data_IF_043823548463
#
_entry.id   IF_043823548463
#
_cell.length_a   1.000
_cell.length_b   1.000
_cell.length_c   1.000
_cell.angle_alpha   90.00
_cell.angle_beta   90.00
_cell.angle_gamma   90.00
#
_symmetry.space_group_name_H-M   'P 1'
#
loop_
_entity.id
_entity.type
_entity.pdbx_description
1 polymer ?
#
# COMPACT_ATOMS: atom_id res chain seq x y z
N UNK A 1 24.22 -12.43 12.01
CA UNK A 1 22.86 -11.51 12.09
C UNK A 1 23.07 -10.51 12.01
N UNK A 2 22.62 -9.52 11.22
CA UNK A 2 22.27 -8.30 10.97
C UNK A 2 20.81 -8.26 11.28
N UNK A 3 21.09 -6.81 12.39
CA UNK A 3 19.53 -6.61 12.88
C UNK A 3 18.98 -6.12 11.74
N UNK A 4 17.52 -6.68 11.27
CA UNK A 4 16.53 -5.85 10.71
C UNK A 4 15.90 -4.86 10.70
N UNK A 5 16.75 -4.01 12.25
CA UNK A 5 16.28 -2.89 12.52
C UNK A 5 17.25 -2.15 12.16
N UNK A 6 17.37 -0.77 11.63
CA UNK A 6 18.57 0.14 11.25
C UNK A 6 20.08 0.38 12.81
N UNK A 7 20.56 0.64 12.50
CA UNK A 7 21.69 1.00 13.33
C UNK A 7 21.19 2.81 13.28
N UNK A 8 20.62 2.99 14.63
CA UNK A 8 19.94 4.76 14.43
C UNK A 8 21.51 5.70 14.93
N UNK A 9 22.68 5.57 15.08
CA UNK A 9 23.59 5.80 15.42
C UNK A 9 23.92 7.15 14.76
N UNK A 10 23.76 7.58 13.32
CA UNK A 10 24.24 8.39 12.47
C UNK A 10 22.91 8.99 12.10
N UNK A 11 21.81 8.87 12.08
CA UNK A 11 20.23 9.34 11.80
C UNK A 11 20.34 10.89 12.73
N UNK A 12 20.35 11.17 13.93
CA UNK A 12 20.53 12.54 14.11
C UNK A 12 19.70 12.13 15.53
N UNK A 13 19.08 13.52 15.87
CA UNK A 13 18.29 13.40 17.35
C UNK A 13 17.22 12.79 16.80
N UNK A 14 16.37 11.81 17.84
CA UNK A 14 14.74 11.59 17.85
C UNK A 14 14.16 13.08 18.24
N UNK A 15 13.57 12.90 17.23
CA UNK A 15 12.23 13.93 17.14
C UNK A 15 11.02 13.57 17.82
N UNK A 16 10.39 12.32 17.78
CA UNK A 16 8.94 11.45 18.25
C UNK A 16 9.08 10.47 18.21
N UNK A 17 8.55 9.94 19.61
CA UNK A 17 7.88 8.33 19.83
C UNK A 17 7.05 7.95 19.96
N UNK A 18 6.29 6.68 19.54
CA UNK A 18 5.53 6.58 20.00
C UNK A 18 5.14 4.83 19.29
N UNK A 19 3.89 4.59 19.50
CA UNK A 19 3.58 3.42 19.38
C UNK A 19 2.78 2.90 18.23
N UNK A 20 2.41 2.22 17.39
CA UNK A 20 1.76 2.09 15.83
C UNK A 20 1.24 0.35 16.10
N UNK A 21 0.56 -0.07 14.91
CA UNK A 21 0.43 -1.58 14.60
C UNK A 21 0.47 -1.13 12.81
N UNK A 22 0.63 -2.31 12.52
CA UNK A 22 0.99 -2.74 10.90
C UNK A 22 -0.18 -4.00 10.15
N UNK A 23 -0.44 -4.22 9.37
CA UNK A 23 -1.36 -5.28 8.85
C UNK A 23 -0.55 -6.30 9.28
N UNK A 24 -1.13 -7.70 9.86
CA UNK A 24 -0.41 -8.57 9.84
C UNK A 24 0.18 -9.35 11.46
N UNK A 25 0.15 -8.08 11.92
CA UNK A 25 0.77 -8.57 13.48
C UNK A 25 -0.72 -8.60 14.39
N UNK A 26 -1.59 -8.90 14.02
CA UNK A 26 -2.57 -9.95 14.76
C UNK A 26 -3.05 -9.14 16.08
N UNK A 27 -3.22 -7.90 15.97
CA UNK A 27 -3.47 -6.66 17.00
C UNK A 27 -2.51 -6.40 18.04
N UNK A 28 -1.35 -6.96 17.56
CA UNK A 28 0.35 -5.99 18.62
C UNK A 28 0.29 -5.07 18.43
N UNK A 29 0.90 -4.39 18.59
CA UNK A 29 1.70 -2.88 18.44
C UNK A 29 2.85 -3.10 18.74
N UNK A 30 3.72 -1.78 17.99
CA UNK A 30 5.32 -1.84 18.02
C UNK A 30 5.94 -0.79 17.92
N UNK A 31 6.05 -0.48 19.22
CA UNK A 31 7.12 1.17 19.51
C UNK A 31 7.78 1.88 17.97
N UNK A 32 7.98 2.91 17.88
CA UNK A 32 8.87 3.50 17.32
C UNK A 32 9.52 4.87 17.19
N UNK A 33 10.70 5.16 16.88
CA UNK A 33 11.26 6.66 17.23
C UNK A 33 11.16 7.44 15.58
N UNK A 34 10.89 8.28 15.77
CA UNK A 34 10.73 9.49 14.48
C UNK A 34 12.10 9.87 13.98
N UNK A 35 13.31 9.91 13.50
CA UNK A 35 14.43 10.98 13.06
C UNK A 35 13.43 11.43 11.49
N UNK A 36 14.46 12.61 11.35
CA UNK A 36 14.57 13.69 10.15
C UNK A 36 15.60 12.97 9.65
N UNK A 37 15.41 12.56 8.47
CA UNK A 37 16.70 11.81 7.17
C UNK A 37 16.29 11.94 5.98
N UNK A 38 17.14 12.24 5.22
CA UNK A 38 17.12 11.52 3.68
C UNK A 38 17.04 10.04 3.23
N UNK A 39 15.74 9.75 2.51
CA UNK A 39 15.83 8.73 2.17
C UNK A 39 16.41 8.61 0.15
N UNK A 40 17.08 7.74 -0.18
CA UNK A 40 17.93 7.32 -1.56
C UNK A 40 17.73 6.31 -2.24
N UNK A 41 16.50 6.73 -3.59
CA UNK A 41 16.41 5.07 -4.39
C UNK A 41 17.30 5.41 -5.35
N UNK A 42 18.55 4.66 -4.95
CA UNK A 42 19.80 4.42 -5.62
C UNK A 42 20.29 2.84 -5.38
N UNK A 43 21.42 2.35 -6.22
CA UNK A 43 21.88 1.58 -6.03
C UNK A 43 22.85 1.65 -4.34
N UNK A 44 23.09 0.60 -3.99
CA UNK A 44 23.27 0.54 -2.58
C UNK A 44 25.18 1.26 -2.32
N UNK A 45 25.69 1.48 -3.36
CA UNK A 45 27.12 1.84 -3.61
C UNK A 45 27.00 3.30 -3.18
N UNK A 46 26.16 4.08 -4.26
CA UNK A 46 25.76 5.86 -4.08
C UNK A 46 24.79 6.47 -4.37
N UNK A 47 24.52 7.32 -3.54
CA UNK A 47 22.95 7.90 -3.84
C UNK A 47 23.68 9.18 -3.79
N UNK A 48 23.59 9.58 -5.41
CA UNK A 48 23.91 10.94 -6.01
C UNK A 48 23.21 11.36 -7.00
N UNK A 49 22.25 12.87 -6.55
CA UNK A 49 20.93 12.98 -7.76
C UNK A 49 20.07 13.10 -7.34
N UNK A 50 18.88 13.06 -8.24
CA UNK A 50 17.64 13.85 -7.71
C UNK A 50 16.30 12.95 -7.10
N UNK A 51 17.11 11.44 -7.11
CA UNK A 51 16.08 10.40 -6.22
C UNK A 51 16.75 10.05 -4.86
N UNK A 52 16.83 11.28 -4.14
CA UNK A 52 17.11 11.24 -2.35
C UNK A 52 16.04 12.53 -2.37
N UNK A 53 15.43 12.54 -1.29
CA UNK A 53 14.40 13.18 -0.62
C UNK A 53 15.28 14.28 0.29
N UNK A 54 14.09 15.36 0.37
CA UNK A 54 14.62 16.33 1.25
C UNK A 54 14.66 15.72 2.48
N UNK A 55 15.02 16.18 3.85
CA UNK A 55 14.94 15.21 5.18
C UNK A 55 13.43 15.53 5.54
N UNK A 56 13.27 13.87 6.04
CA UNK A 56 11.67 13.99 6.04
C UNK A 56 11.31 12.58 7.33
N UNK A 57 10.36 12.62 7.64
CA UNK A 57 10.23 11.75 8.64
C UNK A 57 10.42 10.41 8.63
N UNK A 58 11.42 9.90 9.03
CA UNK A 58 11.67 8.06 9.34
C UNK A 58 11.87 7.63 10.59
N UNK A 59 10.43 6.69 10.58
CA UNK A 59 10.31 5.87 12.16
C UNK A 59 11.12 4.53 12.11
N UNK A 60 12.09 4.64 12.89
CA UNK A 60 12.68 3.30 13.22
C UNK A 60 12.06 2.65 14.68
N UNK A 61 11.82 1.54 14.33
CA UNK A 61 11.38 0.49 15.29
C UNK A 61 12.20 0.38 16.87
N UNK A 62 11.83 0.70 18.15
CA UNK A 62 12.40 0.85 18.87
C UNK A 62 12.57 -0.86 19.52
N UNK A 63 13.89 -0.90 20.14
CA UNK A 63 14.50 -2.11 20.58
C UNK A 63 13.85 -2.95 21.55
N UNK A 64 12.81 -2.72 22.06
CA UNK A 64 11.39 -3.24 22.75
C UNK A 64 10.66 -4.29 22.12
N UNK A 65 10.22 -3.66 20.56
CA UNK A 65 9.85 -4.39 19.66
C UNK A 65 10.37 -4.88 18.45
N UNK A 66 11.75 -5.00 18.12
CA UNK A 66 12.80 -5.42 17.46
C UNK A 66 12.61 -6.91 17.09
N UNK A 67 12.11 -7.86 18.10
CA UNK A 67 12.05 -9.14 18.37
C UNK A 67 10.54 -9.29 17.03
N UNK A 68 9.60 -8.63 17.72
CA UNK A 68 8.22 -9.01 17.12
C UNK A 68 8.20 -8.72 15.53
N UNK A 69 9.06 -7.00 14.77
CA UNK A 69 8.65 -6.77 13.83
C UNK A 69 9.96 -7.39 13.03
N UNK A 70 10.87 -7.55 13.66
CA UNK A 70 12.12 -8.61 13.23
C UNK A 70 11.71 -10.14 12.57
N UNK A 71 10.28 -10.66 12.95
CA UNK A 71 10.05 -11.81 13.03
C UNK A 71 8.84 -11.52 11.60
N UNK A 72 8.53 -10.67 12.17
CA UNK A 72 7.47 -9.64 10.97
C UNK A 72 7.57 -9.56 9.48
N UNK A 73 8.88 -8.83 9.24
CA UNK A 73 9.74 -8.77 8.32
C UNK A 73 10.29 -9.98 7.56
N UNK A 74 11.10 -10.53 8.46
CA UNK A 74 11.02 -12.11 7.71
C UNK A 74 10.81 -12.76 6.81
N UNK A 75 9.29 -12.56 6.98
CA UNK A 75 8.30 -13.39 6.53
C UNK A 75 8.23 -13.34 4.86
N UNK A 76 8.76 -11.73 4.74
CA UNK A 76 8.39 -10.91 3.45
C UNK A 76 9.76 -10.95 2.85
N UNK A 77 10.95 -11.18 3.28
CA UNK A 77 12.36 -11.33 2.83
C UNK A 77 12.74 -9.45 3.08
N UNK A 78 11.63 -8.73 3.70
CA UNK A 78 12.34 -7.35 3.94
C UNK A 78 13.13 -6.98 5.14
N UNK A 79 13.59 -5.47 5.51
CA UNK A 79 13.62 -5.01 6.35
C UNK A 79 13.12 -3.90 7.33
N UNK A 80 12.14 -2.92 6.81
CA UNK A 80 11.51 -2.34 6.91
C UNK A 80 10.05 -1.99 5.96
N UNK A 81 9.23 -1.34 5.67
CA UNK A 81 7.98 -0.42 4.72
C UNK A 81 7.99 0.40 4.90
N UNK A 82 8.39 0.56 3.11
CA UNK A 82 7.80 1.94 2.45
C UNK A 82 6.19 2.26 2.18
N UNK A 83 5.87 3.30 3.21
CA UNK A 83 3.87 3.25 2.81
C UNK A 83 4.24 4.37 2.05
N UNK A 84 3.64 4.16 0.62
CA UNK A 84 3.45 5.35 -0.35
C UNK A 84 1.58 5.73 -0.69
N UNK A 85 1.02 5.63 0.23
CA UNK A 85 -0.80 5.79 0.49
C UNK A 85 -0.68 6.96 0.47
N UNK A 86 -0.93 8.33 -0.56
CA UNK A 86 -1.42 9.86 0.63
C UNK A 86 -2.48 9.32 1.79
N UNK A 87 -3.44 9.02 1.87
CA UNK A 87 -4.82 9.05 2.73
C UNK A 87 -4.75 8.11 3.53
N UNK A 88 -3.25 7.20 3.68
CA UNK A 88 -3.43 5.91 4.97
C UNK A 88 -4.27 6.16 6.09
N UNK A 89 -5.05 7.36 5.96
CA UNK A 89 -5.83 7.40 7.53
C UNK A 89 -4.83 8.54 8.89
N UNK A 90 -3.26 8.54 9.20
CA UNK A 90 -3.23 8.96 9.84
C UNK A 90 -2.48 10.75 9.58
N UNK A 91 -3.32 11.11 10.43
CA UNK A 91 -3.09 12.61 10.05
C UNK A 91 -1.56 13.00 10.78
N UNK A 92 -0.45 13.85 10.00
CA UNK A 92 0.95 14.05 9.90
C UNK A 92 1.90 13.37 9.35
N UNK A 93 1.08 12.28 8.92
CA UNK A 93 2.29 11.61 7.91
C UNK A 93 2.37 11.56 6.52
N UNK A 94 2.92 12.63 5.97
CA UNK A 94 2.63 11.93 4.26
C UNK A 94 3.49 11.19 4.11
N UNK A 95 3.13 10.52 2.86
CA UNK A 95 3.95 9.72 2.08
C UNK A 95 5.49 10.33 1.80
N UNK A 96 6.70 9.62 2.03
CA UNK A 96 8.00 10.01 1.84
C UNK A 96 8.71 10.66 0.69
N UNK A 97 7.34 9.96 -0.18
CA UNK A 97 7.67 10.44 -2.02
C UNK A 97 7.24 12.22 -2.20
N UNK A 98 6.77 12.63 -1.35
CA UNK A 98 6.63 13.96 -1.27
C UNK A 98 7.36 15.20 -1.07
N UNK A 99 8.36 14.19 -0.43
CA UNK A 99 9.48 15.16 0.08
C UNK A 99 10.63 14.87 -1.59
N UNK A 100 10.70 13.96 -2.31
CA UNK A 100 11.77 14.08 -3.67
C UNK A 100 11.24 15.49 -4.47
N UNK A 101 12.47 16.10 -5.15
CA UNK A 101 12.44 17.14 -5.51
C UNK A 101 11.40 17.32 -7.13
N UNK A 102 11.47 18.47 -6.99
CA UNK A 102 10.62 19.13 -8.60
C UNK A 102 9.47 18.37 -9.27
N UNK A 103 9.61 17.71 -10.08
CA UNK A 103 8.27 16.66 -10.31
C UNK A 103 8.34 15.70 -9.76
N UNK A 104 9.42 15.00 -8.86
CA UNK A 104 9.62 13.47 -8.62
C UNK A 104 8.48 13.05 -8.21
N UNK A 105 8.21 14.26 -6.69
CA UNK A 105 6.77 14.34 -5.97
C UNK A 105 5.66 14.01 -6.51
N UNK A 106 5.42 14.27 -7.86
CA UNK A 106 3.70 14.11 -8.01
C UNK A 106 3.18 12.93 -8.05
N UNK A 107 3.69 11.93 -7.84
CA UNK A 107 3.24 10.13 -7.83
C UNK A 107 3.99 9.62 -8.28
N UNK A 108 3.49 8.04 -8.12
CA UNK A 108 4.68 7.24 -7.90
C UNK A 108 3.54 5.82 -9.30
N UNK A 109 4.26 5.89 -10.52
CA UNK A 109 4.37 4.26 -11.24
C UNK A 109 4.19 3.09 -10.50
N UNK A 110 3.86 2.05 -10.37
CA UNK A 110 4.17 0.90 -9.53
C UNK A 110 4.47 -0.07 -10.99
N UNK A 111 4.73 -1.00 -11.67
CA UNK A 111 4.64 -1.77 -12.44
C UNK A 111 5.45 -2.88 -11.80
N UNK A 112 5.12 -3.93 -11.68
CA UNK A 112 5.52 -5.25 -11.33
C UNK A 112 5.82 -6.39 -12.25
N UNK A 113 4.95 -6.13 -13.43
CA UNK A 113 5.06 -7.13 -14.90
C UNK A 113 6.58 -6.42 -15.31
N UNK A 114 7.23 -5.08 -15.22
CA UNK A 114 8.51 -4.85 -15.73
C UNK A 114 9.21 -4.76 -14.42
N UNK A 115 8.78 -4.66 -12.77
CA UNK A 115 9.76 -4.39 -12.05
C UNK A 115 9.68 -2.79 -11.79
N UNK A 116 9.24 -2.16 -12.48
CA UNK A 116 9.99 -1.12 -12.48
C UNK A 116 9.10 0.04 -11.16
N UNK A 117 9.21 1.24 -10.70
CA UNK A 117 9.11 1.82 -10.00
C UNK A 117 9.82 3.09 -10.53
N UNK A 118 8.18 4.02 -10.87
CA UNK A 118 8.94 5.41 -11.66
C UNK A 118 8.56 6.73 -11.13
N UNK A 119 9.18 7.11 -10.46
CA UNK A 119 8.98 8.77 -9.99
C UNK A 119 8.56 9.42 -10.57
N UNK A 120 7.45 10.45 -10.32
CA UNK A 120 7.07 11.94 -11.23
C UNK A 120 5.96 11.70 -11.66
N UNK A 121 5.53 12.62 -12.75
CA UNK A 121 4.26 12.76 -13.94
C UNK A 121 4.43 11.03 -14.30
N UNK A 122 3.01 10.92 -14.19
CA UNK A 122 2.04 9.61 -14.54
C UNK A 122 2.98 9.64 -16.40
N UNK A 123 3.88 8.61 -16.63
CA UNK A 123 4.39 8.31 -18.02
C UNK A 123 3.59 7.82 -18.73
N UNK A 124 2.16 7.04 -18.80
CA UNK A 124 1.13 6.26 -18.74
C UNK A 124 -0.04 7.59 -19.38
N UNK A 125 -0.48 7.30 -20.69
CA UNK A 125 -1.82 7.69 -21.34
C UNK A 125 -3.03 7.03 -19.86
N UNK A 126 -3.32 8.12 -19.38
CA UNK A 126 -4.33 7.65 -18.21
C UNK A 126 -5.34 6.90 -18.62
N UNK A 127 -5.88 5.56 -18.58
CA UNK A 127 -6.92 5.06 -19.18
C UNK A 127 -8.09 4.96 -18.08
N UNK A 128 -8.10 4.97 -16.82
CA UNK A 128 -8.63 5.34 -15.96
C UNK A 128 -8.53 5.56 -14.47
N UNK A 129 -9.11 6.83 -13.95
CA UNK A 129 -8.50 7.60 -12.93
C UNK A 129 -9.82 7.13 -11.73
N UNK A 130 -9.27 6.54 -10.81
CA UNK A 130 -10.47 6.53 -9.86
C UNK A 130 -9.67 7.65 -8.39
N UNK A 131 -10.84 8.79 -7.38
CA UNK A 131 -10.50 9.65 -6.62
C UNK A 131 -9.99 9.06 -5.49
N UNK A 132 -8.74 9.71 -4.91
CA UNK A 132 -8.41 9.05 -3.60
C UNK A 132 -6.76 7.84 -3.48
N UNK A 133 -6.47 7.50 -2.83
CA UNK A 133 -5.53 6.42 -2.33
C UNK A 133 -5.31 6.59 -1.34
N UNK A 134 -4.60 5.59 -0.27
CA UNK A 134 -5.32 4.04 -1.29
C UNK A 134 -6.69 3.49 -0.67
N UNK A 135 -7.56 4.33 -0.74
CA UNK A 135 -9.04 4.39 -0.05
C UNK A 135 -9.62 4.75 -1.59
N UNK A 136 -10.42 4.05 -1.94
CA UNK A 136 -11.19 4.72 -3.04
C UNK A 136 -12.25 3.95 -3.17
N UNK A 137 -13.67 4.61 -3.63
CA UNK A 137 -15.31 4.36 -3.47
C UNK A 137 -15.00 3.27 -5.14
N UNK A 138 -15.34 2.34 -4.79
CA UNK A 138 -15.91 0.88 -5.71
C UNK A 138 -17.41 0.33 -5.80
N UNK A 139 -17.48 0.15 -7.07
CA UNK A 139 -18.83 -1.17 -6.84
C UNK A 139 -17.81 -2.83 -7.20
N UNK A 140 -18.18 -3.77 -6.57
CA UNK A 140 -17.49 -4.94 -6.33
C UNK A 140 -18.95 -5.81 -6.66
N UNK A 141 -18.67 -6.83 -7.79
CA UNK A 141 -19.62 -7.97 -8.48
C UNK A 141 -19.05 -9.02 -8.21
N UNK A 142 -19.67 -10.01 -7.47
CA UNK A 142 -19.47 -11.76 -7.52
C UNK A 142 -20.38 -12.71 -8.58
N UNK A 143 -19.07 -13.21 -9.11
CA UNK A 143 -20.32 -13.90 -10.13
C UNK A 143 -20.93 -13.44 -10.92
N UNK A 144 -20.51 -12.66 -11.33
CA UNK A 144 -21.80 -11.35 -12.54
C UNK A 144 -23.13 -10.65 -11.43
N UNK A 145 -22.92 -11.27 -10.19
CA UNK A 145 -24.22 -9.92 -10.06
C UNK A 145 -24.05 -8.73 -9.84
N UNK A 146 -25.13 -8.52 -9.48
CA UNK A 146 -25.25 -6.83 -9.69
C UNK A 146 -24.15 -6.29 -8.40
N UNK A 147 -23.29 -5.26 -8.98
CA UNK A 147 -22.25 -4.60 -8.40
C UNK A 147 -22.64 -3.89 -6.94
N UNK A 148 -22.01 -3.70 -5.88
CA UNK A 148 -22.23 -3.58 -4.92
C UNK A 148 -21.24 -2.42 -4.20
N UNK A 149 -21.97 -1.22 -3.45
CA UNK A 149 -20.63 -0.19 -3.50
C UNK A 149 -19.83 -0.49 -2.07
N UNK A 150 -19.42 -0.62 -1.77
CA UNK A 150 -17.84 -0.85 -1.08
C UNK A 150 -16.62 0.23 -1.34
N UNK A 151 -15.83 0.39 -0.44
CA UNK A 151 -14.66 1.17 -0.55
C UNK A 151 -13.17 -0.04 -0.42
N UNK A 152 -12.56 0.85 -1.53
CA UNK A 152 -11.68 -0.41 -1.38
C UNK A 152 -10.19 0.21 -0.93
N UNK A 153 -9.41 -0.16 -0.30
CA UNK A 153 -8.01 -0.26 -0.13
C UNK A 153 -7.13 -0.94 -1.16
N UNK A 154 -6.62 -0.12 -2.51
CA UNK A 154 -5.74 -0.44 -3.59
C UNK A 154 -4.50 -0.35 -2.62
N UNK A 155 -4.13 -1.78 -2.27
CA UNK A 155 -2.72 -2.20 -1.36
C UNK A 155 -1.92 -3.19 -1.86
N UNK A 156 -0.61 -2.88 -2.50
CA UNK A 156 0.38 -4.16 -3.11
C UNK A 156 0.74 -4.61 -1.79
N UNK A 157 1.21 -4.14 -0.73
CA UNK A 157 1.11 -4.95 0.32
C UNK A 157 -0.10 -5.68 0.80
N UNK A 158 -1.32 -6.08 0.57
CA UNK A 158 -2.41 -6.54 1.26
C UNK A 158 -2.70 -8.12 0.97
N UNK A 159 -1.30 -8.51 0.27
CA UNK A 159 -1.16 -9.82 0.20
C UNK A 159 -2.30 -10.44 -0.72
N UNK A 160 -3.11 -11.48 -0.33
CA UNK A 160 -4.12 -12.02 -1.02
C UNK A 160 -5.40 -11.25 -1.27
N UNK A 161 -5.40 -9.80 -0.30
CA UNK A 161 -6.31 -8.99 -0.13
C UNK A 161 -7.50 -9.59 0.78
N UNK A 162 -8.65 -8.72 1.00
CA UNK A 162 -9.50 -9.41 2.21
C UNK A 162 -10.99 -8.60 1.52
N UNK A 163 -11.86 -9.47 1.79
CA UNK A 163 -13.66 -8.93 1.50
C UNK A 163 -14.27 -8.97 2.39
N UNK A 164 -15.00 -7.95 2.80
CA UNK A 164 -16.70 -7.63 3.74
C UNK A 164 -17.12 -8.42 3.70
N UNK A 165 -17.67 -9.61 4.61
CA UNK A 165 -18.55 -10.52 5.00
C UNK A 165 -20.21 -9.92 4.13
N UNK A 166 -20.75 -8.44 4.30
CA UNK A 166 -21.60 -8.42 3.23
C UNK A 166 -21.49 -8.63 1.94
N UNK A 167 -20.65 -8.74 1.42
CA UNK A 167 -20.18 -9.27 0.20
C UNK A 167 -20.48 -11.00 0.02
N UNK A 168 -20.31 -11.41 1.41
CA UNK A 168 -20.39 -12.81 1.29
C UNK A 168 -21.17 -13.33 2.80
N UNK A 169 -22.39 -12.91 2.86
CA UNK A 169 -22.80 -13.27 3.72
C UNK A 169 -23.09 -15.15 4.43
N UNK A 170 -22.91 -15.52 3.41
CA UNK A 170 -22.09 -17.32 3.55
C UNK A 170 -21.43 -17.95 3.92
N UNK A 171 -20.30 -17.18 4.10
CA UNK A 171 -19.12 -17.41 4.52
C UNK A 171 -18.53 -16.76 6.17
N UNK A 172 -18.37 -17.13 7.07
CA UNK A 172 -18.11 -16.60 8.36
C UNK A 172 -16.71 -15.89 8.26
N UNK A 173 -16.45 -15.17 9.17
CA UNK A 173 -15.27 -14.14 8.95
C UNK A 173 -13.47 -15.16 9.73
N UNK A 174 -12.57 -14.96 8.90
CA UNK A 174 -11.44 -15.84 8.93
C UNK A 174 -11.86 -16.72 7.64
N UNK A 175 -12.70 -16.80 6.80
CA UNK A 175 -12.83 -17.71 5.97
C UNK A 175 -12.44 -17.65 4.88
N UNK A 176 -11.60 -18.05 3.94
CA UNK A 176 -11.58 -17.88 2.51
C UNK A 176 -12.30 -17.73 1.77
N UNK A 177 -12.27 -16.75 0.68
CA UNK A 177 -13.34 -16.97 -0.82
C UNK A 177 -13.07 -18.24 -1.37
N UNK A 178 -14.23 -19.30 -1.87
CA UNK A 178 -14.02 -20.15 -2.57
C UNK A 178 -13.66 -19.89 -4.17
N UNK A 179 -12.39 -21.17 -4.27
CA UNK A 179 -11.80 -21.36 -6.22
C UNK A 179 -12.71 -20.99 -6.73
N UNK A 180 -12.40 -20.47 -7.93
CA UNK A 180 -13.13 -20.46 -8.89
C UNK A 180 -14.70 -19.60 -8.60
N UNK A 181 -14.10 -18.35 -7.47
CA UNK A 181 -15.25 -16.84 -7.53
C UNK A 181 -14.55 -16.22 -8.22
N UNK A 182 -15.75 -15.62 -9.57
CA UNK A 182 -15.64 -14.43 -10.03
C UNK A 182 -15.66 -13.11 -9.85
N UNK A 183 -14.17 -12.40 -9.21
CA UNK A 183 -14.80 -10.62 -8.10
C UNK A 183 -13.96 -9.85 -9.12
N UNK A 184 -14.80 -9.06 -9.86
CA UNK A 184 -14.80 -7.86 -10.90
C UNK A 184 -15.30 -6.64 -9.89
N UNK A 185 -14.34 -5.69 -9.55
CA UNK A 185 -14.33 -4.33 -9.19
C UNK A 185 -14.34 -2.99 -10.31
N UNK A 186 -15.03 -2.06 -9.91
CA UNK A 186 -15.80 -1.20 -11.03
C UNK A 186 -15.23 0.00 -10.58
N UNK A 187 -15.36 1.58 -10.95
CA UNK A 187 -14.96 2.54 -10.59
C UNK A 187 -16.69 2.98 -9.80
N UNK A 188 -16.52 3.97 -8.74
CA UNK A 188 -18.01 4.19 -7.77
C UNK A 188 -19.17 4.46 -8.96
N UNK A 189 -18.95 4.59 -10.13
CA UNK A 189 -20.62 4.51 -10.42
C UNK A 189 -20.77 3.01 -11.26
N UNK A 190 -19.77 2.10 -11.07
CA UNK A 190 -20.05 1.04 -11.80
C UNK A 190 -19.72 0.89 -13.26
N UNK A 191 -19.68 1.90 -14.16
CA UNK A 191 -19.78 1.75 -15.22
C UNK A 191 -18.19 1.42 -16.03
N UNK A 192 -17.04 1.27 -15.18
CA UNK A 192 -15.65 1.13 -15.73
C UNK A 192 -14.95 0.41 -15.04
N UNK A 193 -15.17 -1.27 -15.45
CA UNK A 193 -14.26 -2.32 -14.53
C UNK A 193 -12.99 -1.68 -14.22
N UNK A 194 -12.10 -2.14 -13.32
CA UNK A 194 -10.87 -1.64 -12.60
C UNK A 194 -10.12 -2.71 -13.29
N UNK A 195 -10.42 -4.24 -12.59
CA UNK A 195 -9.78 -5.20 -12.58
C UNK A 195 -10.58 -6.40 -12.30
N UNK A 196 -10.44 -7.65 -12.67
CA UNK A 196 -11.17 -8.90 -12.61
C UNK A 196 -10.42 -10.18 -12.41
N UNK A 197 -10.86 -11.07 -11.64
CA UNK A 197 -10.15 -12.25 -11.45
C UNK A 197 -10.56 -13.06 -10.88
N UNK A 198 -10.60 -14.58 -10.94
CA UNK A 198 -11.58 -15.59 -10.47
C UNK A 198 -10.29 -15.95 -9.41
N UNK A 199 -10.77 -16.46 -8.36
CA UNK A 199 -9.92 -16.71 -7.30
C UNK A 199 -9.27 -18.05 -7.36
N UNK A 200 -8.34 -18.42 -6.58
CA UNK A 200 -7.89 -20.13 -6.94
C UNK A 200 -7.74 -20.40 -5.53
N UNK A 201 -7.56 -21.81 -5.13
CA UNK A 201 -6.50 -21.55 -3.69
C UNK A 201 -6.27 -20.53 -2.50
N UNK A 202 -5.55 -19.76 -3.33
CA UNK A 202 -5.09 -18.46 -2.51
C UNK A 202 -6.06 -17.59 -3.41
N UNK A 203 -7.06 -16.91 -2.27
CA UNK A 203 -7.44 -15.99 -2.40
C UNK A 203 -8.13 -14.95 -1.02
N UNK A 204 -9.30 -13.87 -1.16
CA UNK A 204 -9.19 -13.24 -0.11
C UNK A 204 -9.83 -13.60 0.99
N UNK A 205 -9.42 -12.91 2.22
CA UNK A 205 -10.12 -13.78 3.80
C UNK A 205 -11.31 -12.48 3.66
N UNK A 206 -12.14 -13.51 3.83
CA UNK A 206 -13.81 -12.75 4.69
C UNK A 206 -12.92 -11.66 5.96
N UNK A 207 -13.59 -10.54 5.96
CA UNK A 207 -13.47 -9.93 6.98
C UNK A 207 -15.05 -9.61 8.37
N UNK A 208 -15.03 -8.98 8.95
CA UNK A 208 -16.45 -8.82 9.83
C UNK A 208 -17.01 -6.97 9.51
N UNK A 209 -16.50 -6.21 8.05
CA UNK A 209 -16.71 -5.11 7.88
C UNK A 209 -15.38 -4.37 7.19
N UNK A 210 -16.00 -3.43 7.05
CA UNK A 210 -14.55 -2.20 6.73
C UNK A 210 -14.37 -2.10 5.37
N UNK A 211 -13.68 -1.53 5.02
CA UNK A 211 -12.96 -1.81 3.45
C UNK A 211 -12.47 -2.99 2.81
N UNK A 212 -13.10 -2.98 1.53
CA UNK A 212 -12.11 -4.44 0.77
C UNK A 212 -10.85 -3.73 1.06
N UNK A 213 -9.88 -5.21 0.48
CA UNK A 213 -8.39 -4.65 0.12
C UNK A 213 -7.84 -5.59 -1.00
N UNK A 214 -7.38 -4.96 -2.27
CA UNK A 214 -7.80 -5.73 -3.16
C UNK A 214 -6.43 -6.42 -3.64
N UNK A 215 -5.50 -7.14 -2.32
CA UNK A 215 -4.07 -7.28 -2.56
C UNK A 215 -3.14 -6.99 -3.44
N UNK A 216 -1.93 -8.07 -4.08
CA UNK A 216 -1.43 -7.16 -5.16
C UNK A 216 -1.72 -7.50 -6.28
N UNK A 217 -3.07 -8.33 -6.86
CA UNK A 217 -3.60 -8.50 -8.06
C UNK A 217 -3.53 -7.15 -8.83
N UNK A 218 -4.47 -6.29 -8.78
CA UNK A 218 -4.31 -4.84 -9.75
C UNK A 218 -2.86 -4.49 -10.32
N UNK A 219 -1.78 -5.17 -9.29
CA UNK A 219 -0.77 -4.36 -9.36
C UNK A 219 0.42 -5.19 -10.36
N UNK A 220 -0.05 -6.87 -10.06
CA UNK A 220 0.41 -7.88 -11.10
C UNK A 220 -0.02 -7.95 -12.23
N UNK A 221 -1.30 -7.54 -12.12
CA UNK A 221 -1.80 -7.18 -13.94
C UNK A 221 -1.45 -6.42 -14.67
N UNK A 222 -1.61 -4.88 -13.77
CA UNK A 222 -1.83 -3.26 -14.43
C UNK A 222 -0.71 -2.86 -14.13
N UNK A 223 -0.38 -1.85 -14.42
CA UNK A 223 0.97 -0.94 -14.44
C UNK A 223 0.00 -0.25 -13.24
N UNK A 224 -0.06 0.64 -12.00
CA UNK A 224 -0.71 1.33 -11.18
C UNK A 224 -0.28 3.03 -10.59
N UNK A 225 -0.43 3.55 -11.36
CA UNK A 225 -0.13 4.78 -11.09
C UNK A 225 -0.89 5.46 -9.27
N UNK A 226 0.40 5.77 -8.21
CA UNK A 226 -0.54 6.64 -7.27
C UNK A 226 -0.39 8.22 -7.53
N UNK A 227 -1.37 9.11 -8.04
CA UNK A 227 -1.23 10.60 -7.62
C UNK A 227 -1.70 11.66 -6.72
N UNK A 228 0.00 11.91 -6.46
CA UNK A 228 -0.14 12.87 -4.97
C UNK A 228 -1.09 13.54 -4.93
N UNK A 229 -1.95 14.42 -6.16
CA UNK A 229 -2.53 15.89 -6.37
C UNK A 229 -4.09 14.96 -6.50
N UNK A 230 -5.22 15.92 -5.60
CA UNK A 230 -4.42 16.71 -4.77
C UNK A 230 -4.05 16.66 -3.21
N UNK A 231 -2.95 17.31 -2.68
CA UNK A 231 -2.03 17.20 -1.69
C UNK A 231 -3.27 15.98 -0.82
N UNK A 232 -2.81 15.38 -0.07
CA UNK A 232 -3.53 14.23 1.27
C UNK A 232 -4.28 13.98 0.74
N UNK A 233 -4.72 13.77 -0.33
CA UNK A 233 -5.92 12.68 -1.19
C UNK A 233 -5.52 11.97 -2.24
N UNK A 234 -4.84 12.37 -3.07
CA UNK A 234 -4.68 11.74 -4.28
C UNK A 234 -5.49 10.81 -4.99
N UNK A 235 -5.24 10.54 -6.57
CA UNK A 235 -5.77 9.53 -6.83
C UNK A 235 -4.67 7.66 -7.37
N UNK A 236 -5.62 7.08 -7.84
CA UNK A 236 -5.16 6.01 -8.36
C UNK A 236 -5.62 5.65 -9.60
N UNK A 237 -4.46 5.25 -10.61
CA UNK A 237 -4.55 5.19 -12.06
C UNK A 237 -3.92 3.65 -11.98
N UNK A 238 -5.03 3.30 -13.10
CA UNK A 238 -4.63 1.64 -13.37
C UNK A 238 -5.16 1.67 -15.15
N UNK A 239 -3.84 1.65 -15.75
CA UNK A 239 -3.52 1.28 -16.90
C UNK A 239 -3.38 -0.15 -17.30
N UNK A 240 -4.39 -0.58 -18.65
CA UNK A 240 -4.39 -1.70 -18.91
C UNK A 240 -3.96 -1.62 -20.63
#
# INVERSE_FOLDING_TARGET
MNSAVGNPGSLGSVLLSGNASYAGLGGNSYGYQTYSTTVGFCDKVACSGDLVTDPTGVNVVTSSSNALMTQYFNQYGIVGVLGIGPNNGYAGTSTIISALPGALNQGVLIDEQTGQVIFGPNPLDAETSVSGSPYVDTMISINGGAPVAVTTSIDSGGMYGSIPQSLFPQLGVGSQVPAGTVISVYNSDGSTLLYSYTTTNNGPYVTSGGAANSGYYPFSVNPVYIDYRPSGYGATIISR
#
